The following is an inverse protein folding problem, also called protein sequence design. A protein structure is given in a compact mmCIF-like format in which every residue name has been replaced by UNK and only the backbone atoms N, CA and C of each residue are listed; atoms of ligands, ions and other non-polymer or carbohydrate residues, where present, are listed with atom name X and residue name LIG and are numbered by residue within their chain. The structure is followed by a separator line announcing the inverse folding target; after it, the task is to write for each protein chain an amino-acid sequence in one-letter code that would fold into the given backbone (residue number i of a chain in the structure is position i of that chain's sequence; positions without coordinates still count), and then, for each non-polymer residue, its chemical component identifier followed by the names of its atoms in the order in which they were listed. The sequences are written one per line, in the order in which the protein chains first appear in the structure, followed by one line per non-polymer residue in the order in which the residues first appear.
data_IF_734378834742
#
_entry.id   IF_734378834742
#
_cell.length_a   1.000
_cell.length_b   1.000
_cell.length_c   1.000
_cell.angle_alpha   90.00
_cell.angle_beta   90.00
_cell.angle_gamma   90.00
#
_symmetry.space_group_name_H-M   'P 1'
#
loop_
_entity.id
_entity.type
_entity.pdbx_description
1 polymer ?
#
# COMPACT_ATOMS: atom_id res chain seq x y z
N UNK A 1 10.69 4.03 25.88
CA UNK A 1 9.73 3.50 25.47
C UNK A 1 8.56 4.59 24.76
N UNK A 2 8.11 4.68 23.87
CA UNK A 2 7.43 5.83 23.03
C UNK A 2 6.28 5.56 23.44
N UNK A 3 5.06 6.51 23.88
CA UNK A 3 3.48 6.07 24.00
C UNK A 3 3.59 8.18 24.41
N UNK A 4 2.32 7.66 24.44
CA UNK A 4 1.34 9.77 24.74
C UNK A 4 -0.28 9.33 24.54
N UNK A 5 -0.82 10.37 25.01
CA UNK A 5 -2.49 10.34 24.98
C UNK A 5 -2.86 11.55 24.32
N UNK A 6 -3.93 10.87 23.29
CA UNK A 6 -4.64 11.46 22.29
C UNK A 6 -6.16 11.33 22.34
N UNK A 7 -7.20 12.16 22.60
CA UNK A 7 -8.29 12.07 22.63
C UNK A 7 -9.00 10.63 23.44
N UNK A 8 -8.37 11.08 24.85
CA UNK A 8 -8.96 9.95 25.48
C UNK A 8 -8.26 8.45 25.29
N UNK A 9 -7.29 8.31 24.51
CA UNK A 9 -6.36 7.11 24.06
C UNK A 9 -5.02 7.27 24.62
N UNK A 10 -4.58 5.93 24.98
CA UNK A 10 -2.88 6.15 25.04
C UNK A 10 -2.70 5.26 24.00
N UNK A 11 -1.77 6.16 22.79
CA UNK A 11 -0.84 5.57 21.58
C UNK A 11 0.13 4.94 22.48
N UNK A 12 0.36 3.60 22.16
CA UNK A 12 1.82 2.97 22.56
C UNK A 12 2.73 2.60 21.79
N UNK A 13 4.11 2.51 21.92
CA UNK A 13 5.02 1.64 20.74
C UNK A 13 4.40 0.88 19.83
N UNK A 14 3.48 -0.06 19.98
CA UNK A 14 2.95 -1.10 19.75
C UNK A 14 1.70 -0.88 19.05
N UNK A 15 1.23 0.08 19.41
CA UNK A 15 -0.45 0.49 18.61
C UNK A 15 0.50 0.99 16.90
N UNK A 16 1.51 1.94 17.01
CA UNK A 16 2.33 2.47 16.41
C UNK A 16 2.86 1.11 15.51
N UNK A 17 3.31 0.03 15.75
CA UNK A 17 3.98 -1.18 15.47
C UNK A 17 2.93 -1.46 14.47
N UNK A 18 1.79 -1.59 15.15
CA UNK A 18 0.44 -2.55 14.31
C UNK A 18 0.38 -2.01 12.57
N UNK A 19 0.05 -0.26 13.16
CA UNK A 19 -0.23 0.77 11.90
C UNK A 19 0.73 0.30 10.84
N UNK A 20 2.14 0.18 10.87
CA UNK A 20 2.45 -0.65 9.89
C UNK A 20 2.53 -1.74 9.26
N UNK A 21 1.62 -3.09 9.71
CA UNK A 21 1.39 -4.13 8.91
C UNK A 21 2.91 -5.09 9.10
N UNK A 22 4.05 -4.31 9.47
CA UNK A 22 5.41 -4.81 9.83
C UNK A 22 4.99 -6.34 10.99
N UNK A 23 4.51 -6.47 12.16
CA UNK A 23 4.07 -7.06 13.16
C UNK A 23 3.52 -8.29 12.95
N UNK A 24 2.89 -8.50 10.77
CA UNK A 24 2.86 -9.79 10.80
C UNK A 24 3.84 -10.37 9.77
N UNK A 25 5.07 -9.71 10.16
CA UNK A 25 6.09 -10.68 9.18
C UNK A 25 7.54 -10.35 10.37
N UNK A 26 6.65 -10.56 12.14
CA UNK A 26 8.03 -10.76 12.80
C UNK A 26 8.85 -11.52 12.85
N UNK A 27 9.02 -12.98 12.64
CA UNK A 27 9.74 -13.97 11.85
C UNK A 27 10.76 -13.56 10.62
N UNK A 28 10.39 -12.73 9.92
CA UNK A 28 11.28 -12.58 8.48
C UNK A 28 11.93 -11.57 9.14
N UNK A 29 12.01 -10.55 10.11
CA UNK A 29 13.09 -9.41 10.07
C UNK A 29 13.78 -9.76 11.26
N UNK A 30 13.79 -10.76 11.74
CA UNK A 30 14.87 -11.28 12.93
C UNK A 30 16.08 -11.75 12.25
N UNK A 31 16.02 -12.03 10.85
CA UNK A 31 17.60 -12.02 10.49
C UNK A 31 18.24 -10.54 9.55
N UNK A 32 17.55 -9.65 9.56
CA UNK A 32 17.80 -8.37 9.07
C UNK A 32 18.45 -7.10 10.08
N UNK A 33 19.61 -7.44 10.22
CA UNK A 33 20.46 -6.43 11.10
C UNK A 33 20.41 -5.07 11.07
N UNK A 34 19.43 -4.45 9.36
CA UNK A 34 19.40 -3.34 9.52
C UNK A 34 17.88 -2.90 9.40
N UNK A 35 17.24 -3.47 10.04
CA UNK A 35 16.06 -3.82 10.64
C UNK A 35 15.79 -2.47 11.77
N UNK A 36 15.27 -1.32 11.63
CA UNK A 36 15.10 -0.10 12.05
C UNK A 36 13.07 0.60 11.76
N UNK A 37 12.73 1.03 12.92
CA UNK A 37 11.01 1.12 13.02
C UNK A 37 11.81 2.52 13.43
N UNK A 38 11.42 4.04 13.07
CA UNK A 38 11.56 5.25 13.51
C UNK A 38 10.08 6.03 13.58
N UNK A 39 9.91 6.67 14.48
CA UNK A 39 9.04 7.37 14.88
C UNK A 39 9.08 8.92 15.23
N UNK A 40 9.21 10.02 14.37
CA UNK A 40 9.16 11.43 14.36
C UNK A 40 8.12 12.21 14.41
N UNK A 41 7.97 12.78 15.19
CA UNK A 41 7.02 14.10 15.38
C UNK A 41 6.86 15.38 14.52
N UNK A 42 6.13 15.60 13.80
CA UNK A 42 6.49 17.15 13.03
C UNK A 42 7.21 18.26 13.79
N UNK A 43 7.99 18.85 13.80
CA UNK A 43 8.26 19.61 14.65
C UNK A 43 7.26 21.00 14.56
N UNK A 44 7.56 21.57 15.98
CA UNK A 44 6.45 22.68 16.69
C UNK A 44 6.73 23.77 15.41
N UNK A 45 5.44 24.59 15.36
CA UNK A 45 4.12 24.72 16.08
C UNK A 45 3.15 23.33 16.13
N UNK A 46 3.43 22.49 14.96
CA UNK A 46 2.09 21.64 14.67
C UNK A 46 2.03 20.49 16.01
N UNK A 47 0.93 20.94 16.40
CA UNK A 47 0.28 19.97 17.64
C UNK A 47 0.71 18.45 16.87
N UNK A 48 0.56 17.10 18.46
CA UNK A 48 0.89 15.85 18.01
C UNK A 48 -0.20 15.37 17.22
N UNK A 49 -1.25 16.18 16.30
CA UNK A 49 -2.07 15.51 15.71
C UNK A 49 -1.13 14.66 14.27
N UNK A 50 -0.05 14.40 14.10
CA UNK A 50 0.68 14.16 12.72
C UNK A 50 2.22 13.29 13.23
N UNK A 51 2.27 11.95 12.60
CA UNK A 51 3.82 11.17 13.10
C UNK A 51 3.95 10.31 11.70
N UNK A 52 5.26 10.89 11.49
CA UNK A 52 5.75 9.88 10.82
C UNK A 52 6.31 8.71 10.79
N UNK A 53 6.07 7.21 10.25
CA UNK A 53 7.34 6.95 10.69
C UNK A 53 7.92 5.88 9.28
N UNK A 54 9.00 5.92 9.36
CA UNK A 54 10.20 5.69 8.81
C UNK A 54 10.75 3.67 8.92
N UNK A 55 10.58 3.02 8.45
CA UNK A 55 11.05 1.61 8.34
C UNK A 55 12.07 1.44 7.60
N UNK A 56 12.72 0.76 8.26
CA UNK A 56 13.93 0.59 7.31
C UNK A 56 14.54 -0.89 7.00
N UNK A 57 14.92 -1.59 5.91
CA UNK A 57 14.82 -3.02 6.11
C UNK A 57 15.47 -3.31 4.70
N UNK A 58 16.13 -4.50 4.59
CA UNK A 58 16.78 -5.03 3.60
C UNK A 58 15.15 -4.94 2.44
N UNK A 59 14.34 -5.58 3.24
CA UNK A 59 13.07 -6.13 1.92
C UNK A 59 12.53 -4.86 1.39
N UNK A 60 12.28 -3.21 2.35
CA UNK A 60 12.32 -2.14 1.77
C UNK A 60 13.73 -1.25 1.13
N UNK A 61 12.58 -0.60 -0.17
CA UNK A 61 13.39 0.56 -0.60
C UNK A 61 13.07 2.00 0.41
N UNK A 62 12.00 2.12 0.60
CA UNK A 62 11.04 2.82 0.64
C UNK A 62 9.72 2.91 1.88
N UNK A 63 9.99 2.60 2.83
CA UNK A 63 8.86 2.55 3.59
C UNK A 63 8.60 3.33 4.67
N UNK A 64 7.99 4.50 4.04
CA UNK A 64 7.41 5.60 4.83
C UNK A 64 5.61 6.25 4.75
N UNK A 65 5.48 6.32 6.18
CA UNK A 65 4.26 6.35 6.90
C UNK A 65 3.80 7.85 7.62
N UNK A 66 2.93 8.67 7.22
CA UNK A 66 2.39 9.64 8.11
C UNK A 66 0.93 9.31 8.15
N UNK A 67 0.99 9.73 9.43
CA UNK A 67 -0.75 9.05 10.35
C UNK A 67 -0.86 10.70 11.13
N UNK A 68 -2.14 10.75 10.61
CA UNK A 68 -3.08 11.97 11.46
C UNK A 68 -3.96 11.23 12.30
N UNK A 69 -3.54 11.64 13.66
CA UNK A 69 -4.97 11.27 14.28
C UNK A 69 -6.12 12.33 14.11
N UNK A 70 -5.68 13.38 14.01
CA UNK A 70 -6.79 14.56 13.71
C UNK A 70 -7.75 14.12 13.15
N UNK A 71 -7.32 13.83 11.46
CA UNK A 71 -8.45 13.41 10.48
C UNK A 71 -8.50 11.83 10.24
N UNK A 72 -7.82 11.11 11.21
CA UNK A 72 -8.09 9.83 11.48
C UNK A 72 -7.36 8.73 9.72
N UNK A 73 -6.46 9.45 9.25
CA UNK A 73 -6.03 8.84 7.97
C UNK A 73 -4.53 8.61 8.40
N UNK A 74 -4.12 7.94 7.63
CA UNK A 74 -2.67 6.81 7.13
C UNK A 74 -2.47 6.94 5.63
N UNK A 75 -1.22 8.11 5.34
CA UNK A 75 -0.54 7.81 4.16
C UNK A 75 0.54 6.93 4.05
N UNK A 76 0.58 5.87 3.50
CA UNK A 76 1.99 5.45 3.01
C UNK A 76 2.52 5.15 1.53
N UNK A 77 3.96 5.87 1.97
CA UNK A 77 4.51 5.33 0.50
C UNK A 77 5.27 4.64 0.87
N UNK A 78 5.46 3.17 -0.45
CA UNK A 78 5.94 2.32 -0.13
C UNK A 78 6.95 2.09 -1.59
N UNK A 79 7.96 2.16 -1.69
CA UNK A 79 8.66 1.63 -2.13
C UNK A 79 9.45 0.39 -2.35
N UNK A 80 9.54 -0.31 -3.15
CA UNK A 80 10.01 -1.74 -2.76
C UNK A 80 11.50 -2.31 -3.14
N UNK A 81 12.32 -2.93 -2.68
CA UNK A 81 13.78 -3.75 -3.63
C UNK A 81 13.51 -4.55 -4.11
N UNK A 82 14.44 -4.83 -5.43
CA UNK A 82 14.07 -5.80 -6.35
C UNK A 82 14.03 -7.23 -5.76
N UNK A 83 14.81 -7.61 -4.50
CA UNK A 83 14.74 -8.82 -3.72
C UNK A 83 13.70 -9.13 -2.64
N UNK A 84 12.37 -8.17 -2.49
CA UNK A 84 11.44 -8.31 -1.71
C UNK A 84 10.72 -9.85 -2.15
N UNK A 85 10.22 -10.37 -1.27
CA UNK A 85 8.78 -10.95 -1.27
C UNK A 85 7.79 -10.95 -1.51
N UNK A 86 7.24 -10.57 -2.45
CA UNK A 86 5.93 -10.16 -3.05
C UNK A 86 4.99 -10.23 -1.59
N UNK A 87 4.77 -11.44 -1.78
CA UNK A 87 4.08 -11.67 -0.33
C UNK A 87 3.97 -10.86 0.96
N UNK A 88 5.30 -10.56 1.41
CA UNK A 88 5.65 -9.56 2.19
C UNK A 88 4.65 -8.34 2.20
N UNK A 89 4.48 -7.75 1.59
CA UNK A 89 4.12 -6.24 0.64
C UNK A 89 1.82 -7.06 0.77
N UNK A 90 1.69 -8.10 0.19
CA UNK A 90 0.29 -8.00 1.06
C UNK A 90 0.07 -8.24 2.35
N UNK A 91 0.80 -9.08 2.56
CA UNK A 91 0.91 -9.31 4.48
C UNK A 91 0.79 -8.04 4.89
N UNK A 92 1.78 -6.71 5.09
CA UNK A 92 1.71 -5.94 5.52
C UNK A 92 0.39 -4.98 5.06
N UNK A 93 -0.11 -4.53 4.11
CA UNK A 93 -1.04 -3.94 3.59
C UNK A 93 -2.30 -4.57 4.09
N UNK A 94 -2.96 -6.07 4.46
CA UNK A 94 -3.41 -6.55 4.91
C UNK A 94 -3.60 -6.28 6.16
N UNK A 95 -2.48 -6.53 6.92
CA UNK A 95 -2.39 -6.31 8.61
C UNK A 95 -3.11 -5.02 9.06
N UNK A 96 -1.46 -3.80 8.11
CA UNK A 96 -2.16 -2.18 8.11
C UNK A 96 -3.77 -2.18 8.06
N UNK A 97 -4.62 -2.45 7.04
CA UNK A 97 -5.71 -2.26 6.76
C UNK A 97 -6.73 -2.73 8.03
N UNK A 98 -6.42 -4.19 8.62
CA UNK A 98 -7.05 -4.62 9.72
C UNK A 98 -6.39 -3.96 11.32
N UNK A 99 -5.68 -3.59 11.47
CA UNK A 99 -5.33 -3.07 12.13
C UNK A 99 -6.06 -1.18 12.47
N UNK A 100 -5.95 -0.67 11.40
CA UNK A 100 -6.84 0.63 11.01
C UNK A 100 -8.28 0.27 11.58
N UNK A 101 -8.79 -0.63 11.00
CA UNK A 101 -9.93 -0.37 11.46
C UNK A 101 -10.17 -0.96 12.83
N UNK A 102 -9.46 -1.85 13.61
CA UNK A 102 -8.95 -1.67 15.34
C UNK A 102 -9.29 -0.80 16.16
N UNK A 103 -8.48 0.38 14.86
CA UNK A 103 -8.17 1.26 15.90
C UNK A 103 -9.10 2.52 15.30
N UNK A 104 -10.24 2.55 14.70
CA UNK A 104 -11.26 3.21 14.08
C UNK A 104 -10.44 4.30 13.16
N UNK A 105 -9.67 4.09 12.42
CA UNK A 105 -9.44 5.07 11.26
C UNK A 105 -10.47 5.22 10.46
N UNK A 106 -10.24 6.28 9.53
CA UNK A 106 -11.31 6.52 8.55
C UNK A 106 -10.99 6.09 7.45
N UNK A 107 -9.74 6.10 7.15
CA UNK A 107 -9.17 5.77 5.45
C UNK A 107 -7.79 6.11 5.77
N UNK A 108 -7.12 5.25 4.98
CA UNK A 108 -5.93 4.21 4.15
C UNK A 108 -5.51 4.99 2.86
N UNK A 109 -4.46 5.95 2.49
CA UNK A 109 -4.38 6.25 1.13
C UNK A 109 -2.53 5.81 0.85
N UNK A 110 -2.72 4.62 -0.08
CA UNK A 110 -1.23 4.37 -0.57
C UNK A 110 -0.74 4.95 -1.65
N UNK A 111 0.52 4.95 -1.99
CA UNK A 111 1.25 5.60 -2.79
C UNK A 111 2.18 4.73 -3.12
N UNK A 112 1.93 4.48 -4.53
CA UNK A 112 3.71 3.58 -4.91
C UNK A 112 3.87 3.63 -6.10
N UNK A 113 5.20 3.84 -5.94
CA UNK A 113 6.38 4.48 -7.41
C UNK A 113 6.86 3.20 -7.76
N UNK A 114 7.11 3.40 -9.18
CA UNK A 114 7.95 2.77 -9.92
C UNK A 114 9.34 3.48 -9.25
N UNK A 115 10.41 2.01 -9.10
CA UNK A 115 11.59 2.61 -8.24
C UNK A 115 11.99 2.88 -9.70
N UNK A 116 12.89 4.40 -9.80
CA UNK A 116 14.01 4.70 -11.17
C UNK A 116 15.25 3.81 -10.90
N UNK A 117 15.81 3.36 -9.95
CA UNK A 117 16.70 2.33 -9.83
C UNK A 117 17.02 1.18 -10.76
N UNK A 118 17.63 1.15 -12.11
CA UNK A 118 17.93 -0.02 -12.74
C UNK A 118 17.92 -1.07 -12.38
N UNK A 119 17.02 -2.10 -12.19
CA UNK A 119 16.82 -3.77 -11.74
C UNK A 119 18.32 -3.82 -12.43
N UNK A 120 19.49 -4.43 -11.68
CA UNK A 120 20.58 -4.69 -12.63
C UNK A 120 19.77 -5.91 -12.98
N UNK A 121 19.44 -6.83 -13.81
CA UNK A 121 18.67 -7.63 -14.16
C UNK A 121 20.38 -8.85 -14.33
N UNK A 122 20.09 -9.67 -13.34
CA UNK A 122 20.66 -10.39 -12.57
C UNK A 122 19.63 -11.77 -12.96
N UNK A 123 19.14 -12.63 -13.93
CA UNK A 123 18.42 -13.72 -13.65
C UNK A 123 17.69 -14.01 -15.58
N UNK A 124 18.47 -14.51 -16.22
CA UNK A 124 17.24 -14.71 -17.56
C UNK A 124 16.12 -14.87 -17.38
N UNK A 125 15.08 -14.19 -18.35
CA UNK A 125 14.08 -15.14 -18.59
C UNK A 125 12.86 -14.87 -18.08
N UNK A 126 12.85 -15.12 -16.51
CA UNK A 126 11.82 -15.41 -15.72
C UNK A 126 11.20 -13.80 -15.38
N UNK A 127 10.34 -13.44 -16.43
CA UNK A 127 9.12 -12.39 -16.37
C UNK A 127 9.41 -11.92 -14.72
N UNK A 128 10.05 -10.88 -14.55
CA UNK A 128 10.06 -10.06 -13.26
C UNK A 128 9.15 -9.25 -12.82
N UNK A 129 7.82 -9.97 -12.26
CA UNK A 129 7.02 -9.44 -11.96
C UNK A 129 7.05 -8.42 -11.13
N UNK A 130 7.65 -7.69 -11.56
CA UNK A 130 8.06 -6.09 -10.75
C UNK A 130 6.59 -5.75 -9.85
N UNK A 131 6.55 -5.64 -8.85
CA UNK A 131 5.53 -5.41 -7.84
C UNK A 131 4.23 -4.77 -8.73
N UNK A 132 3.67 -5.58 -9.01
CA UNK A 132 2.56 -4.98 -9.39
C UNK A 132 1.42 -4.33 -9.12
N UNK A 133 1.51 -2.83 -9.13
CA UNK A 133 0.76 -2.30 -8.23
C UNK A 133 -0.44 -2.73 -8.13
N UNK A 134 -1.60 -3.03 -9.37
CA UNK A 134 -2.41 -3.39 -9.37
C UNK A 134 -3.06 -4.71 -8.25
N UNK A 135 -2.20 -5.40 -7.79
CA UNK A 135 -1.87 -6.44 -7.41
C UNK A 135 -2.64 -6.52 -5.35
N UNK A 136 -1.53 -5.29 -4.96
CA UNK A 136 -1.86 -4.60 -3.58
C UNK A 136 -3.09 -4.00 -3.88
N UNK A 137 -3.69 -3.81 -4.42
CA UNK A 137 -5.00 -2.29 -4.38
C UNK A 137 -6.53 -2.81 -5.05
N UNK A 138 -6.02 -3.85 -6.63
CA UNK A 138 -7.37 -4.52 -7.00
C UNK A 138 -7.94 -5.36 -5.81
N UNK A 139 -6.57 -5.93 -5.09
CA UNK A 139 -7.15 -7.18 -4.23
C UNK A 139 -7.36 -6.69 -3.20
N UNK A 140 -6.75 -6.11 -2.63
CA UNK A 140 -7.03 -5.62 -1.37
C UNK A 140 -8.26 -4.01 -1.43
N UNK A 141 -8.86 -4.31 -2.14
CA UNK A 141 -10.29 -2.69 -1.69
C UNK A 141 -9.61 -1.51 -2.35
N UNK A 142 -8.16 -1.14 -2.64
CA UNK A 142 -8.39 0.19 -2.80
C UNK A 142 -8.96 0.72 -4.52
N UNK A 143 -9.27 2.21 -3.77
CA UNK A 143 -10.00 2.25 -4.98
C UNK A 143 -8.83 3.91 -5.88
N UNK A 144 -9.37 4.37 -6.75
CA UNK A 144 -8.66 5.25 -7.66
C UNK A 144 -9.33 6.27 -7.16
N UNK A 145 -8.98 7.21 -5.96
CA UNK A 145 -9.99 8.58 -5.95
C UNK A 145 -9.69 10.23 -6.66
N UNK A 146 -8.35 9.86 -7.13
CA UNK A 146 -7.99 10.96 -8.01
C UNK A 146 -8.90 10.83 -9.81
N UNK A 147 -9.48 11.74 -9.96
CA UNK A 147 -10.09 11.41 -11.55
C UNK A 147 -9.08 11.67 -12.57
N UNK A 148 -7.90 12.01 -12.74
CA UNK A 148 -7.06 12.26 -13.48
C UNK A 148 -6.39 11.20 -13.78
N UNK A 149 -6.41 10.26 -12.80
CA UNK A 149 -5.70 8.99 -12.48
C UNK A 149 -6.47 7.58 -13.24
N UNK A 150 -8.06 8.28 -13.21
CA UNK A 150 -8.92 7.17 -13.38
C UNK A 150 -8.71 7.35 -15.23
N UNK A 151 -8.94 8.35 -15.31
CA UNK A 151 -8.57 8.59 -16.60
C UNK A 151 -7.52 8.19 -17.38
N UNK A 152 -6.47 8.27 -16.82
CA UNK A 152 -5.17 7.67 -17.36
C UNK A 152 -5.29 6.13 -17.38
N UNK A 153 -5.67 5.67 -16.63
CA UNK A 153 -5.78 4.05 -16.08
C UNK A 153 -6.87 3.72 -17.70
N UNK A 154 -7.68 4.38 -17.50
CA UNK A 154 -9.07 4.50 -18.52
C UNK A 154 -8.34 4.30 -20.41
N UNK A 155 -7.94 5.49 -20.13
CA UNK A 155 -6.60 5.73 -21.63
C UNK A 155 -6.22 4.46 -21.75
N UNK A 156 -5.00 4.12 -21.00
CA UNK A 156 -4.01 2.75 -21.36
C UNK A 156 -4.79 1.58 -21.48
N UNK A 157 -6.04 1.35 -20.79
CA UNK A 157 -6.69 0.06 -21.31
C UNK A 157 -7.54 0.45 -22.57
N UNK A 158 -8.05 1.51 -22.75
CA UNK A 158 -8.81 1.54 -24.15
C UNK A 158 -7.50 1.54 -24.99
N UNK A 159 -6.53 2.24 -25.04
CA UNK A 159 -5.21 2.05 -26.07
C UNK A 159 -4.98 0.58 -26.53
N UNK A 160 -5.29 -0.56 -25.47
CA UNK A 160 -4.60 -1.55 -25.98
C UNK A 160 -5.75 -2.96 -25.40
N UNK A 161 -6.96 -2.36 -26.37
CA UNK A 161 -8.31 -3.38 -26.89
C UNK A 161 -8.43 -3.74 -25.37
N UNK A 162 -8.47 -3.47 -24.14
CA UNK A 162 -9.13 -3.55 -22.85
C UNK A 162 -10.46 -2.62 -22.44
N UNK A 163 -10.89 -2.01 -23.04
CA UNK A 163 -12.18 -0.72 -23.06
C UNK A 163 -13.14 -1.40 -22.34
N UNK A 164 -13.29 -2.50 -21.73
CA UNK A 164 -13.99 -2.91 -20.95
C UNK A 164 -14.16 -2.98 -19.24
N UNK A 165 -12.23 -2.83 -19.39
CA UNK A 165 -11.51 -2.31 -18.09
C UNK A 165 -11.90 -1.08 -17.35
N UNK A 166 -12.88 -0.40 -16.28
CA UNK A 166 -13.08 0.89 -15.95
C UNK A 166 -12.00 0.87 -14.67
N UNK A 167 -11.78 0.32 -14.05
CA UNK A 167 -11.27 0.07 -12.33
C UNK A 167 -10.51 -1.03 -12.46
N UNK A 168 -9.41 -0.43 -11.75
CA UNK A 168 -8.26 -1.53 -11.54
C UNK A 168 -8.30 -2.83 -10.96
N UNK A 169 -9.30 -2.87 -9.92
CA UNK A 169 -9.90 -4.08 -9.22
C UNK A 169 -10.19 -5.12 -10.06
N UNK A 170 -11.25 -4.68 -11.43
CA UNK A 170 -11.91 -5.33 -12.35
C UNK A 170 -10.38 -6.33 -13.09
N UNK A 171 -8.89 -6.04 -13.06
CA UNK A 171 -8.00 -7.11 -13.37
C UNK A 171 -7.92 -8.11 -12.93
N UNK A 172 -8.37 -7.78 -11.98
CA UNK A 172 -8.41 -9.24 -10.57
C UNK A 172 -9.15 -10.67 -10.89
N UNK A 173 -10.65 -10.13 -12.39
CA UNK A 173 -11.38 -10.91 -12.67
C UNK A 173 -10.90 -12.35 -13.44
N UNK A 174 -11.49 -13.10 -13.85
CA UNK A 174 -10.88 -14.55 -14.01
C UNK A 174 -11.07 -14.56 -16.09
N UNK A 175 -11.92 -13.45 -16.30
CA UNK A 175 -11.96 -13.07 -17.86
C UNK A 175 -10.94 -13.40 -18.61
N UNK A 176 -10.68 -13.10 -20.09
CA UNK A 176 -9.90 -12.92 -20.84
C UNK A 176 -9.16 -11.48 -21.09
N UNK A 177 -10.40 -10.60 -21.06
CA UNK A 177 -9.87 -9.12 -20.53
C UNK A 177 -8.91 -8.90 -19.23
N UNK A 178 -9.58 -9.63 -18.54
CA UNK A 178 -8.97 -9.20 -17.07
C UNK A 178 -7.62 -10.00 -17.36
N UNK A 179 -6.90 -11.13 -17.99
CA UNK A 179 -5.76 -11.15 -18.47
C UNK A 179 -4.69 -10.58 -19.01
N UNK A 180 -5.62 -9.96 -19.99
CA UNK A 180 -5.05 -9.07 -20.83
C UNK A 180 -4.62 -7.77 -20.37
N UNK A 181 -6.00 -6.92 -19.46
CA UNK A 181 -5.58 -5.71 -19.05
C UNK A 181 -4.10 -5.94 -17.85
N UNK A 182 -4.49 -6.94 -16.87
CA UNK A 182 -3.25 -7.86 -15.90
C UNK A 182 -2.13 -7.48 -17.04
N UNK A 183 -1.53 -8.22 -18.52
CA UNK A 183 -0.47 -7.93 -19.22
C UNK A 183 -0.41 -6.42 -19.41
N UNK A 184 -1.01 -5.65 -19.76
CA UNK A 184 -1.00 -4.18 -20.06
C UNK A 184 -0.58 -3.74 -18.83
N UNK A 185 -0.80 -3.54 -17.82
CA UNK A 185 -0.51 -3.10 -16.61
C UNK A 185 0.90 -3.90 -15.88
N UNK A 186 0.91 -4.49 -16.05
CA UNK A 186 2.35 -5.38 -16.35
C UNK A 186 3.49 -4.60 -17.15
N UNK A 187 3.19 -4.04 -18.47
CA UNK A 187 4.24 -3.29 -19.09
C UNK A 187 4.24 -1.95 -18.51
N UNK A 188 2.98 -2.00 -19.21
CA UNK A 188 2.81 0.52 -19.04
C UNK A 188 2.52 0.38 -17.48
N UNK A 189 1.93 0.08 -16.49
CA UNK A 189 1.37 0.76 -15.46
C UNK A 189 2.28 1.08 -14.39
N UNK A 190 2.20 2.81 -14.74
CA UNK A 190 3.15 3.69 -13.68
C UNK A 190 2.68 3.57 -12.03
N UNK A 191 3.11 4.48 -11.81
CA UNK A 191 3.57 4.85 -10.67
C UNK A 191 1.68 5.56 -9.91
N UNK A 192 1.49 5.38 -8.85
CA UNK A 192 -0.13 5.39 -8.86
C UNK A 192 -0.51 5.80 -7.28
N UNK A 193 -1.92 6.21 -7.09
CA UNK A 193 -2.28 6.53 -5.54
C UNK A 193 -3.95 6.00 -5.63
N UNK A 194 -4.16 4.95 -4.41
CA UNK A 194 -5.50 4.63 -4.22
C UNK A 194 -5.48 5.02 -2.82
N UNK A 195 -7.20 4.98 -2.54
CA UNK A 195 -7.35 5.21 -1.20
C UNK A 195 -8.48 4.06 -1.28
N UNK A 196 -8.37 3.40 0.79
CA UNK A 196 -9.42 2.47 1.00
C UNK A 196 -9.89 3.14 1.49
N UNK A 197 -11.11 3.63 2.13
CA UNK A 197 -12.14 3.79 2.52
C UNK A 197 -12.53 2.91 3.62
N UNK A 198 -12.54 3.10 5.34
CA UNK A 198 -12.84 1.93 6.36
C UNK A 198 -14.15 1.62 6.60
N UNK A 199 -14.61 2.43 6.00
CA UNK A 199 -16.36 2.12 6.53
C UNK A 199 -16.56 0.87 5.45
N UNK A 200 -17.38 0.23 6.84
CA UNK A 200 -17.81 -1.22 6.27
C UNK A 200 -18.45 -0.84 5.08
N UNK A 201 -19.56 -0.33 4.74
CA UNK A 201 -20.33 0.03 3.29
C UNK A 201 -19.60 0.60 1.98
N UNK A 202 -18.33 1.37 2.39
CA UNK A 202 -17.58 1.55 1.12
C UNK A 202 -16.97 0.53 -0.03
N UNK A 203 -16.85 0.92 -1.15
CA UNK A 203 -16.71 0.13 -2.22
C UNK A 203 -15.42 -0.54 -2.15
N UNK A 204 -14.47 0.06 -1.27
CA UNK A 204 -13.27 -0.43 -0.86
C UNK A 204 -13.43 -1.75 0.09
N UNK A 205 -14.36 -1.72 0.89
CA UNK A 205 -14.81 -2.70 2.04
C UNK A 205 -15.38 -4.05 0.96
N UNK A 206 -16.28 -3.66 -0.35
CA UNK A 206 -17.20 -4.43 -0.91
C UNK A 206 -16.23 -5.23 -2.34
N UNK A 207 -15.15 -4.24 -2.46
CA UNK A 207 -13.82 -5.22 -3.06
C UNK A 207 -13.13 -6.08 -2.49
N UNK A 208 -12.79 -5.77 -1.39
CA UNK A 208 -11.99 -6.82 -0.25
C UNK A 208 -12.31 -7.73 -0.27
N UNK A 209 -14.23 -7.87 0.16
CA UNK A 209 -14.64 -8.96 0.47
C UNK A 209 -15.20 -9.76 -0.26
N UNK A 210 -15.35 -9.29 -1.86
CA UNK A 210 -15.61 -9.90 -2.87
C UNK A 210 -14.53 -10.61 -3.56
N UNK A 211 -13.39 -10.59 -3.24
CA UNK A 211 -12.06 -11.13 -3.92
C UNK A 211 -11.53 -12.36 -3.32
N UNK A 212 -12.24 -12.53 -2.11
CA UNK A 212 -12.15 -13.84 -1.46
C UNK A 212 -13.29 -14.74 -2.30
#
# INVERSE_FOLDING_TARGET
MLSFWYKGRLWTEEDLKQLTGIKALNLMFDDDPGFRIQAFFGKPPYVYDDFNIKVTSKYFTHFYMRISLFSMRIENLLIVSSGAKQYIMEYCIKEQVESAIKLNFSTIELIAERSDKPVRTIYDSAKIDFMNGYKVWGRYGFVMYLSSRKQRFQNLMHDKDCSDINAIHEIYGKSTQAKRAKAVWNIDGFSWEGRFDLKKESDSYRILYKTI
#
